data_IF_733602482606
#
_entry.id   IF_733602482606
#
_cell.length_a   1.000
_cell.length_b   1.000
_cell.length_c   1.000
_cell.angle_alpha   90.00
_cell.angle_beta   90.00
_cell.angle_gamma   90.00
#
_symmetry.space_group_name_H-M   'P 1'
#
loop_
_entity.id
_entity.type
_entity.pdbx_description
1 polymer ?
#
# COMPACT_ATOMS: atom_id res chain seq x y z
N UNK A 1 46.71 7.60 -12.69
CA UNK A 1 46.25 8.50 -13.61
C UNK A 1 45.12 7.29 -14.29
N UNK A 2 44.18 7.10 -13.92
CA UNK A 2 42.91 6.50 -14.24
C UNK A 2 41.76 7.41 -14.92
N UNK A 3 41.80 7.68 -16.31
CA UNK A 3 40.75 8.24 -16.49
C UNK A 3 40.12 7.17 -16.81
N UNK A 4 38.62 7.62 -16.40
CA UNK A 4 37.29 7.00 -16.55
C UNK A 4 36.66 7.69 -17.93
N UNK A 5 37.08 7.24 -18.89
CA UNK A 5 36.33 7.59 -20.48
C UNK A 5 34.55 7.94 -20.03
N UNK A 6 34.33 8.97 -19.76
CA UNK A 6 32.53 9.15 -19.11
C UNK A 6 32.22 9.25 -20.74
N UNK A 7 31.70 8.09 -21.54
CA UNK A 7 30.59 7.90 -22.38
C UNK A 7 29.63 8.96 -22.16
N UNK A 8 28.62 9.24 -23.39
CA UNK A 8 27.71 10.35 -23.16
C UNK A 8 26.49 9.50 -22.86
N UNK A 9 26.12 8.29 -22.19
CA UNK A 9 25.42 7.91 -21.70
C UNK A 9 25.34 6.89 -20.36
N UNK A 10 25.71 8.17 -19.56
CA UNK A 10 25.33 7.76 -18.33
C UNK A 10 24.94 8.77 -17.22
N UNK A 11 23.12 7.92 -17.46
CA UNK A 11 22.02 8.58 -16.56
C UNK A 11 22.39 8.57 -14.55
N UNK A 12 22.73 9.64 -14.01
CA UNK A 12 22.68 9.98 -12.47
C UNK A 12 21.66 9.92 -12.26
N UNK A 13 20.99 9.45 -12.34
CA UNK A 13 19.35 9.57 -11.30
C UNK A 13 19.71 9.36 -9.76
N UNK A 14 19.66 10.12 -8.71
CA UNK A 14 19.69 10.44 -7.46
C UNK A 14 18.25 10.47 -7.28
N UNK A 15 17.69 9.50 -6.98
CA UNK A 15 16.53 9.53 -5.78
C UNK A 15 16.28 9.57 -4.65
N UNK A 16 16.51 10.52 -4.33
CA UNK A 16 16.35 10.74 -2.82
C UNK A 16 14.75 10.64 -2.51
N UNK A 17 14.61 9.46 -2.09
CA UNK A 17 13.76 8.94 -1.19
C UNK A 17 13.68 9.93 0.38
N UNK A 18 13.11 11.40 0.32
CA UNK A 18 12.64 11.27 1.60
C UNK A 18 11.48 10.80 1.99
N UNK A 19 11.05 9.35 2.06
CA UNK A 19 10.24 8.91 2.80
C UNK A 19 10.50 9.34 4.46
N UNK A 20 10.09 10.40 4.69
CA UNK A 20 9.07 10.85 5.61
C UNK A 20 8.39 9.11 5.78
N UNK A 21 8.19 8.29 5.91
CA UNK A 21 6.90 7.84 6.38
C UNK A 21 5.55 8.40 6.89
N UNK A 22 5.31 9.74 6.39
CA UNK A 22 4.62 10.13 7.39
C UNK A 22 3.55 9.19 7.18
N UNK A 23 3.47 8.80 7.73
CA UNK A 23 2.06 8.46 8.45
C UNK A 23 1.02 9.81 8.65
N UNK A 24 0.28 9.95 7.72
CA UNK A 24 -0.70 10.85 8.37
C UNK A 24 -1.66 10.10 8.40
N UNK A 25 -1.50 8.84 9.37
CA UNK A 25 -2.69 8.81 10.00
C UNK A 25 -3.26 10.31 10.18
N UNK A 26 -4.32 10.35 9.41
CA UNK A 26 -5.59 11.09 10.16
C UNK A 26 -5.61 10.48 11.65
N UNK A 27 -4.70 11.37 12.79
CA UNK A 27 -5.22 11.28 13.98
C UNK A 27 -6.90 11.82 13.88
N UNK A 28 -7.40 11.24 13.83
CA UNK A 28 -8.72 11.65 14.65
C UNK A 28 -8.43 11.46 16.13
N UNK A 29 -7.66 12.57 16.71
CA UNK A 29 -7.82 13.02 18.33
C UNK A 29 -8.84 12.65 18.62
N UNK A 30 -9.73 11.70 18.97
CA UNK A 30 -10.52 11.39 19.90
C UNK A 30 -9.63 11.05 21.53
N UNK A 31 -9.79 11.81 22.27
CA UNK A 31 -9.37 11.84 23.65
C UNK A 31 -10.45 10.74 24.56
N UNK A 32 -9.51 9.78 24.80
CA UNK A 32 -9.96 9.11 26.16
C UNK A 32 -11.14 10.23 27.28
N UNK A 33 -12.41 8.83 27.38
CA UNK A 33 -13.03 8.40 28.32
C UNK A 33 -14.64 8.74 27.97
N UNK A 34 -15.07 7.44 27.63
CA UNK A 34 -16.37 6.77 28.20
C UNK A 34 -16.24 5.26 28.12
N UNK A 35 -16.71 4.52 29.19
CA UNK A 35 -17.23 2.93 28.46
C UNK A 35 -18.34 2.96 28.02
N UNK A 36 -18.38 2.19 26.68
CA UNK A 36 -19.07 2.23 25.98
C UNK A 36 -20.37 0.94 26.73
N UNK A 37 -21.37 1.06 27.33
CA UNK A 37 -22.56 1.07 27.63
C UNK A 37 -23.11 0.05 26.38
N UNK A 38 -23.47 -1.37 27.00
CA UNK A 38 -23.79 -2.01 25.56
C UNK A 38 -25.49 -1.91 24.94
N UNK A 39 -24.70 -2.43 23.60
CA UNK A 39 -26.03 -2.18 23.06
C UNK A 39 -25.73 -2.96 21.57
N UNK A 40 -25.85 -4.18 21.23
CA UNK A 40 -26.42 -4.67 20.42
C UNK A 40 -28.10 -4.44 19.46
N UNK A 41 -27.62 -2.92 19.33
CA UNK A 41 -28.76 -2.50 18.53
C UNK A 41 -28.42 -2.23 17.04
N UNK A 42 -29.36 -2.94 16.19
CA UNK A 42 -29.42 -2.79 14.83
C UNK A 42 -29.51 -1.34 14.29
N UNK A 43 -28.15 -1.06 13.40
CA UNK A 43 -28.47 0.30 13.29
C UNK A 43 -29.32 0.42 12.33
N UNK A 44 -30.45 1.36 11.68
CA UNK A 44 -31.29 1.27 10.58
C UNK A 44 -30.94 2.80 9.63
N UNK A 45 -31.87 2.48 8.48
CA UNK A 45 -31.50 3.33 7.52
C UNK A 45 -31.88 4.85 7.62
N UNK A 46 -31.05 5.68 7.53
CA UNK A 46 -30.91 6.89 7.32
C UNK A 46 -31.57 7.58 5.92
N UNK A 47 -32.04 9.29 6.31
CA UNK A 47 -33.01 9.79 5.72
C UNK A 47 -32.04 11.44 5.48
N UNK A 48 -31.18 11.77 6.36
CA UNK A 48 -30.14 12.35 6.39
C UNK A 48 -28.75 12.52 7.05
N UNK A 49 -27.83 12.98 6.38
CA UNK A 49 -26.44 12.39 7.40
C UNK A 49 -26.08 13.32 8.40
N UNK A 50 -26.26 12.57 9.99
CA UNK A 50 -25.79 13.78 10.77
C UNK A 50 -23.94 13.34 11.56
N UNK A 51 -23.43 14.26 11.85
CA UNK A 51 -22.08 14.01 11.77
C UNK A 51 -22.05 12.90 13.27
N UNK A 52 -23.00 12.98 14.26
CA UNK A 52 -23.26 12.12 15.59
C UNK A 52 -23.04 10.81 14.79
N UNK A 53 -24.28 10.65 14.01
CA UNK A 53 -24.53 9.25 13.56
C UNK A 53 -23.70 8.58 12.92
N UNK A 54 -22.52 9.09 11.93
CA UNK A 54 -21.16 9.22 11.37
C UNK A 54 -20.25 8.81 12.69
N UNK A 55 -19.84 9.10 13.35
CA UNK A 55 -19.03 9.15 14.43
C UNK A 55 -19.27 7.58 14.71
N UNK A 56 -20.80 7.45 14.84
CA UNK A 56 -20.89 5.71 15.95
C UNK A 56 -20.82 4.95 15.21
N UNK A 57 -21.20 5.20 13.58
CA UNK A 57 -20.85 4.10 12.68
C UNK A 57 -19.26 3.89 13.00
N UNK A 58 -18.17 4.68 12.84
CA UNK A 58 -17.29 4.70 12.77
C UNK A 58 -16.27 3.84 14.02
N UNK A 59 -16.88 4.61 15.08
CA UNK A 59 -16.99 3.83 16.76
C UNK A 59 -16.95 2.66 16.34
N UNK A 60 -18.24 2.01 15.70
CA UNK A 60 -18.26 0.59 15.71
C UNK A 60 -17.73 0.13 14.91
N UNK A 61 -17.43 -0.17 13.80
CA UNK A 61 -16.12 -0.33 12.95
C UNK A 61 -15.42 -0.72 13.45
N UNK A 62 -14.74 0.36 14.33
CA UNK A 62 -13.73 -0.03 15.26
C UNK A 62 -13.55 -0.95 16.05
N UNK A 63 -14.46 -0.65 16.89
CA UNK A 63 -15.00 -1.81 17.67
C UNK A 63 -15.11 -3.17 17.43
N UNK A 64 -16.08 -3.39 16.13
CA UNK A 64 -15.46 -4.75 15.50
C UNK A 64 -14.32 -5.10 14.99
N UNK A 65 -13.38 -4.27 14.60
CA UNK A 65 -11.95 -4.24 14.26
C UNK A 65 -11.35 -5.27 14.76
N UNK A 66 -11.14 -4.67 16.17
CA UNK A 66 -10.41 -5.32 17.37
C UNK A 66 -10.78 -6.27 17.45
N UNK A 67 -12.19 -6.81 17.17
CA UNK A 67 -12.65 -8.52 17.72
C UNK A 67 -12.48 -9.15 16.20
N UNK A 68 -11.63 -8.86 15.37
CA UNK A 68 -11.18 -9.94 14.50
C UNK A 68 -12.70 -9.74 12.95
N UNK A 69 -13.21 -8.84 13.24
CA UNK A 69 -14.27 -9.03 12.50
C UNK A 69 -13.42 -8.05 10.99
N UNK A 70 -14.17 -8.77 9.54
CA UNK A 70 -13.64 -8.01 8.59
C UNK A 70 -14.72 -6.99 8.48
N UNK A 71 -14.27 -5.29 8.44
CA UNK A 71 -14.76 -4.58 8.36
C UNK A 71 -13.99 -3.24 7.18
N UNK A 72 -13.31 -3.83 6.74
CA UNK A 72 -12.28 -3.20 5.38
C UNK A 72 -13.58 -2.41 4.71
N UNK A 73 -14.67 -3.23 4.00
CA UNK A 73 -15.40 -2.70 3.02
C UNK A 73 -16.32 -1.62 3.85
N UNK A 74 -16.93 -1.91 4.43
CA UNK A 74 -17.59 -0.88 5.50
C UNK A 74 -16.78 -0.06 5.46
N UNK A 75 -15.59 0.41 5.89
CA UNK A 75 -14.60 1.41 6.37
C UNK A 75 -14.35 2.38 4.66
N UNK A 76 -14.48 1.55 3.62
CA UNK A 76 -14.07 2.11 2.31
C UNK A 76 -15.70 2.76 1.88
N UNK A 77 -17.02 2.23 2.23
CA UNK A 77 -17.86 2.91 1.84
C UNK A 77 -18.46 4.26 2.13
N UNK A 78 -17.70 4.43 3.85
CA UNK A 78 -17.93 5.03 4.87
C UNK A 78 -17.13 6.30 4.15
N UNK A 79 -15.71 5.78 3.64
CA UNK A 79 -15.12 6.74 2.78
C UNK A 79 -15.74 7.23 1.62
N UNK A 80 -15.87 6.48 0.49
CA UNK A 80 -16.85 7.23 -0.38
C UNK A 80 -17.95 7.83 -0.22
N UNK A 81 -19.17 7.68 0.60
CA UNK A 81 -20.26 8.69 1.53
C UNK A 81 -19.44 9.69 0.82
N UNK A 82 -19.00 10.11 2.50
CA UNK A 82 -17.25 10.96 2.71
C UNK A 82 -17.09 11.83 1.32
N UNK A 83 -16.53 11.26 0.36
CA UNK A 83 -16.09 11.51 -0.96
C UNK A 83 -17.18 12.37 -1.54
N UNK A 84 -18.37 11.61 -1.73
CA UNK A 84 -19.53 12.20 -2.37
C UNK A 84 -20.21 13.43 -1.55
N UNK A 85 -20.15 12.82 -0.44
CA UNK A 85 -20.89 14.45 0.32
C UNK A 85 -19.90 15.77 0.45
N UNK A 86 -18.47 15.56 0.20
CA UNK A 86 -17.67 16.75 -0.08
C UNK A 86 -17.40 17.59 -1.49
N UNK A 87 -18.28 16.33 -2.16
CA UNK A 87 -18.58 16.82 -3.78
C UNK A 87 -19.96 17.34 -4.15
N UNK A 88 -20.54 17.60 -3.12
CA UNK A 88 -21.66 17.59 -3.07
C UNK A 88 -22.98 16.97 -3.54
N UNK A 89 -22.59 15.52 -3.59
CA UNK A 89 -23.95 14.80 -4.24
C UNK A 89 -24.39 13.87 -2.99
N UNK A 90 -25.13 14.41 -2.80
CA UNK A 90 -26.05 14.42 -0.90
C UNK A 90 -26.91 13.07 -1.55
N UNK A 91 -27.50 12.78 -2.18
CA UNK A 91 -28.31 11.44 -2.30
C UNK A 91 -27.17 10.52 -2.87
N UNK A 92 -26.31 10.56 -3.27
CA UNK A 92 -25.14 9.56 -3.63
C UNK A 92 -24.59 9.27 -2.17
N UNK A 93 -24.66 10.15 -1.20
CA UNK A 93 -23.56 9.99 -0.12
C UNK A 93 -24.55 8.97 0.75
N UNK A 94 -25.89 9.43 0.91
CA UNK A 94 -26.57 8.82 1.55
C UNK A 94 -27.40 7.14 1.35
N UNK A 95 -27.33 7.20 0.02
CA UNK A 95 -27.07 5.86 -0.92
C UNK A 95 -26.14 4.83 -0.05
N UNK A 96 -24.46 5.62 -0.45
CA UNK A 96 -23.65 4.67 0.07
C UNK A 96 -23.68 4.55 1.76
N UNK A 97 -23.82 5.51 2.29
CA UNK A 97 -23.93 5.48 3.69
C UNK A 97 -25.09 4.39 4.43
N UNK A 98 -26.09 4.01 3.62
CA UNK A 98 -26.92 3.47 3.84
C UNK A 98 -26.35 1.74 3.45
N UNK A 99 -25.94 1.58 2.44
CA UNK A 99 -25.18 0.51 2.39
C UNK A 99 -23.79 -0.11 3.08
N UNK A 100 -23.15 1.07 3.52
CA UNK A 100 -22.42 0.69 5.13
C UNK A 100 -23.43 -0.02 6.25
N UNK A 101 -24.22 0.66 6.53
CA UNK A 101 -24.88 0.24 7.81
C UNK A 101 -25.48 -1.38 7.28
N UNK A 102 -26.29 -1.59 6.03
CA UNK A 102 -26.69 -2.96 5.94
C UNK A 102 -25.15 -4.04 5.87
N UNK A 103 -24.18 -3.44 5.62
CA UNK A 103 -22.97 -4.10 5.73
C UNK A 103 -22.64 -4.01 6.95
N UNK A 104 -22.35 -3.31 7.48
CA UNK A 104 -21.97 -3.54 9.03
C UNK A 104 -22.85 -4.21 10.24
N UNK A 105 -24.18 -4.40 10.13
CA UNK A 105 -25.20 -5.41 10.12
C UNK A 105 -24.46 -6.87 9.88
N UNK A 106 -24.08 -7.29 8.67
CA UNK A 106 -23.83 -8.42 8.16
C UNK A 106 -21.87 -8.52 8.30
N UNK A 107 -21.43 -7.93 9.18
CA UNK A 107 -19.76 -8.45 9.00
C UNK A 107 -19.60 -9.61 9.88
N UNK A 108 -18.81 -10.41 9.33
CA UNK A 108 -18.31 -11.94 9.94
C UNK A 108 -16.76 -11.45 10.40
N UNK A 109 -16.49 -12.44 11.08
CA UNK A 109 -15.14 -12.92 11.37
C UNK A 109 -14.25 -12.64 10.34
N UNK A 110 -13.10 -11.98 10.15
CA UNK A 110 -11.95 -12.53 9.19
C UNK A 110 -11.57 -14.08 9.27
N UNK A 111 -10.96 -14.87 8.13
CA UNK A 111 -10.62 -15.88 8.82
C UNK A 111 -9.35 -16.09 9.35
N UNK A 112 -9.42 -16.97 9.85
CA UNK A 112 -7.83 -17.35 10.78
C UNK A 112 -6.81 -18.59 9.77
N UNK A 113 -5.09 -18.37 10.11
CA UNK A 113 -4.70 -19.10 9.58
C UNK A 113 -3.69 -19.64 11.00
N UNK A 114 -2.72 -20.86 9.91
CA UNK A 114 -1.98 -21.19 10.86
C UNK A 114 -1.08 -20.85 11.51
N UNK A 115 -0.30 -20.67 12.41
CA UNK A 115 1.12 -20.01 13.49
C UNK A 115 1.85 -19.75 12.41
N UNK A 116 1.87 -18.65 12.48
CA UNK A 116 3.54 -18.08 11.93
C UNK A 116 4.59 -18.83 12.34
N UNK A 117 5.46 -19.20 11.61
CA UNK A 117 6.78 -20.12 12.06
C UNK A 117 8.15 -19.09 10.97
N UNK A 118 8.82 -18.48 11.98
CA UNK A 118 9.99 -17.68 11.41
C UNK A 118 10.68 -17.31 12.55
N UNK A 119 11.86 -16.60 11.72
CA UNK A 119 13.41 -16.79 12.32
C UNK A 119 13.63 -15.05 12.27
N UNK A 120 14.16 -14.16 13.01
CA UNK A 120 14.95 -12.80 13.03
C UNK A 120 16.15 -12.80 12.14
N UNK A 121 16.32 -12.61 10.93
CA UNK A 121 17.73 -12.92 10.09
C UNK A 121 18.27 -11.61 10.65
N UNK A 122 19.82 -11.85 10.67
CA UNK A 122 21.00 -11.56 10.88
C UNK A 122 20.99 -10.56 9.26
N UNK A 123 20.74 -10.87 8.28
CA UNK A 123 21.00 -10.75 7.02
C UNK A 123 20.30 -11.40 5.22
N UNK A 124 20.06 -11.04 4.72
CA UNK A 124 19.21 -11.74 3.67
C UNK A 124 20.31 -11.50 2.10
N UNK A 125 21.25 -11.12 2.48
CA UNK A 125 22.51 -10.98 1.42
C UNK A 125 22.31 -12.44 0.80
N UNK A 126 21.88 -13.61 0.60
CA UNK A 126 22.47 -14.87 0.77
C UNK A 126 21.04 -15.69 -0.07
N UNK A 127 20.20 -14.76 -0.38
CA UNK A 127 18.76 -14.83 -0.96
C UNK A 127 19.00 -14.35 -1.96
N UNK A 128 18.90 -15.05 -3.42
CA UNK A 128 19.05 -14.92 -4.79
C UNK A 128 18.13 -15.83 -5.82
N UNK A 129 16.74 -15.53 -4.90
CA UNK A 129 15.50 -16.25 -5.41
C UNK A 129 15.08 -15.30 -6.77
N UNK A 130 13.89 -15.86 -7.52
CA UNK A 130 13.36 -15.17 -7.75
C UNK A 130 11.93 -15.22 -7.76
N UNK A 131 11.34 -14.43 -7.27
CA UNK A 131 9.99 -13.71 -6.57
C UNK A 131 8.93 -14.74 -7.51
N UNK A 132 8.43 -15.68 -6.82
CA UNK A 132 6.95 -16.51 -7.13
C UNK A 132 5.88 -15.44 -7.40
N UNK A 133 4.46 -16.37 -7.82
CA UNK A 133 3.31 -15.79 -7.59
C UNK A 133 3.18 -15.47 -6.24
N UNK A 134 3.30 -16.46 -5.38
CA UNK A 134 2.95 -16.65 -4.21
C UNK A 134 3.75 -15.41 -3.44
N UNK A 135 5.03 -15.44 -3.50
CA UNK A 135 5.80 -14.03 -3.15
C UNK A 135 5.03 -12.85 -3.51
N UNK A 136 4.50 -12.36 -4.65
CA UNK A 136 3.72 -11.31 -4.68
C UNK A 136 2.60 -11.41 -3.59
N UNK A 137 2.04 -12.20 -3.64
CA UNK A 137 0.80 -12.01 -2.57
C UNK A 137 0.51 -13.76 -1.81
N UNK A 138 1.32 -13.98 -0.69
CA UNK A 138 1.61 -14.86 0.43
C UNK A 138 0.10 -15.22 1.13
N UNK A 139 -0.93 -15.59 0.40
CA UNK A 139 -2.04 -15.64 0.74
C UNK A 139 -1.65 -17.33 1.44
N UNK A 140 -2.48 -17.86 2.72
CA UNK A 140 -2.26 -19.08 3.75
C UNK A 140 -1.39 -17.68 5.12
N UNK A 141 -0.67 -17.56 4.84
CA UNK A 141 0.70 -17.05 5.64
C UNK A 141 0.48 -15.50 5.98
N UNK A 142 0.65 -14.88 5.37
CA UNK A 142 0.43 -13.14 5.78
C UNK A 142 -1.03 -12.82 5.46
N UNK A 143 -1.60 -12.99 4.13
CA UNK A 143 -2.93 -12.57 4.29
C UNK A 143 -4.10 -14.12 3.65
N UNK A 144 -5.09 -13.78 4.55
CA UNK A 144 -6.02 -14.73 3.71
C UNK A 144 -7.60 -13.96 2.66
N UNK A 145 -8.32 -14.30 1.98
CA UNK A 145 -9.12 -13.87 1.37
C UNK A 145 -10.39 -13.37 1.85
N UNK A 146 -10.85 -12.32 1.92
CA UNK A 146 -12.37 -12.49 2.51
C UNK A 146 -13.29 -13.06 1.42
N UNK A 147 -14.67 -13.77 2.00
CA UNK A 147 -15.82 -13.68 1.05
C UNK A 147 -15.94 -12.90 -0.55
N UNK A 148 -15.74 -11.53 -0.03
CA UNK A 148 -15.63 -10.80 -1.54
C UNK A 148 -14.42 -10.65 -2.02
N UNK A 149 -13.59 -11.65 -1.75
CA UNK A 149 -12.02 -12.00 -2.70
C UNK A 149 -11.14 -10.91 -2.35
N UNK A 150 -11.47 -9.72 -1.28
CA UNK A 150 -10.02 -9.03 -0.87
C UNK A 150 -8.96 -9.44 -0.10
N UNK A 151 -8.00 -8.90 0.37
CA UNK A 151 -7.03 -9.26 1.23
C UNK A 151 -7.09 -9.03 2.45
N UNK A 152 -7.55 -9.55 3.53
CA UNK A 152 -7.41 -9.28 5.22
C UNK A 152 -6.08 -10.34 5.76
N UNK A 153 -6.03 -9.45 6.59
CA UNK A 153 -4.68 -10.34 7.99
C UNK A 153 -6.02 -10.94 8.59
N UNK A 154 -5.52 -12.09 9.08
CA UNK A 154 -5.94 -13.10 9.29
C UNK A 154 -6.27 -12.87 11.11
N UNK A 155 -7.08 -12.87 11.91
CA UNK A 155 -8.06 -12.48 12.97
C UNK A 155 -7.11 -13.06 13.74
N UNK A 156 -6.34 -14.25 14.38
CA UNK A 156 -5.80 -15.07 14.96
C UNK A 156 -4.29 -14.17 15.36
N UNK A 157 -3.89 -13.81 14.49
CA UNK A 157 -2.58 -12.86 14.40
C UNK A 157 -2.64 -11.40 13.93
N UNK A 158 -3.62 -10.56 15.32
CA UNK A 158 -3.16 -9.05 15.69
C UNK A 158 -2.03 -8.23 14.94
N UNK A 159 -0.40 -8.97 15.10
CA UNK A 159 0.66 -8.61 15.00
C UNK A 159 1.26 -7.82 13.53
N UNK A 160 -0.18 -8.18 12.63
CA UNK A 160 0.17 -7.61 11.14
C UNK A 160 -0.02 -6.11 10.96
N UNK A 161 0.79 -4.88 10.83
CA UNK A 161 0.51 -3.56 10.72
C UNK A 161 0.26 -3.00 9.32
N UNK A 162 1.18 -3.65 8.23
CA UNK A 162 0.93 -2.67 6.79
C UNK A 162 1.34 -3.60 5.77
N UNK A 163 1.08 -3.30 5.03
CA UNK A 163 1.71 -4.29 3.60
C UNK A 163 2.02 -3.26 2.92
N UNK A 164 3.00 -3.38 2.05
CA UNK A 164 3.64 -2.34 0.96
C UNK A 164 3.57 -2.99 -0.44
N UNK A 165 2.41 -2.32 -1.02
CA UNK A 165 2.48 -2.38 -2.66
C UNK A 165 2.70 -1.26 -3.33
N UNK A 166 4.18 -1.26 -2.89
CA UNK A 166 4.39 0.13 -3.94
C UNK A 166 5.40 0.50 -4.82
N UNK A 167 4.92 1.19 -5.89
CA UNK A 167 5.65 1.37 -7.12
C UNK A 167 6.08 2.73 -7.29
N UNK A 168 7.54 2.86 -7.35
CA UNK A 168 8.03 3.79 -8.16
C UNK A 168 8.93 3.54 -9.99
N UNK A 169 8.86 4.57 -10.09
CA UNK A 169 8.99 4.64 -11.64
C UNK A 169 9.92 6.02 -12.00
N UNK A 170 10.50 6.08 -12.69
CA UNK A 170 11.26 7.11 -13.24
C UNK A 170 12.47 6.90 -14.46
N UNK A 171 11.89 7.84 -15.47
CA UNK A 171 12.92 7.61 -16.89
C UNK A 171 11.97 9.00 -17.91
N UNK A 172 12.87 9.09 -18.82
CA UNK A 172 12.87 9.83 -19.93
C UNK A 172 11.96 9.10 -21.19
N UNK A 173 11.14 10.22 -22.18
CA UNK A 173 10.68 9.79 -23.30
C UNK A 173 12.05 10.47 -24.29
N UNK A 174 11.91 10.39 -25.87
CA UNK A 174 13.40 10.69 -26.89
C UNK A 174 13.32 12.06 -26.80
N UNK A 175 13.04 13.11 -26.27
CA UNK A 175 12.77 14.29 -26.27
C UNK A 175 13.80 14.87 -24.95
N UNK A 176 13.80 14.03 -24.03
CA UNK A 176 14.79 14.49 -22.75
C UNK A 176 14.06 15.10 -21.33
N UNK A 177 12.54 14.37 -21.62
CA UNK A 177 11.62 14.83 -21.08
C UNK A 177 11.59 13.78 -20.02
N UNK A 178 11.63 14.40 -18.75
CA UNK A 178 11.12 13.62 -17.59
C UNK A 178 10.04 13.01 -17.35
N UNK A 179 10.02 11.89 -16.78
CA UNK A 179 8.74 11.31 -15.80
C UNK A 179 9.12 10.68 -14.39
N UNK A 180 8.53 10.75 -13.49
CA UNK A 180 8.67 10.29 -12.15
C UNK A 180 7.24 9.71 -11.61
N UNK A 181 7.12 8.63 -11.03
CA UNK A 181 5.63 8.00 -10.82
C UNK A 181 5.64 7.35 -9.54
N UNK A 182 5.28 8.31 -8.65
CA UNK A 182 5.02 7.52 -7.26
C UNK A 182 3.22 6.56 -7.12
N UNK A 183 3.37 5.44 -7.15
CA UNK A 183 2.33 4.91 -7.08
C UNK A 183 2.21 3.84 -5.80
N UNK A 184 0.98 3.38 -5.13
CA UNK A 184 0.49 2.53 -4.16
C UNK A 184 -0.83 1.63 -4.03
N UNK A 185 -0.36 1.18 -3.74
CA UNK A 185 -2.05 0.28 -3.38
C UNK A 185 -2.34 -0.59 -1.79
N UNK A 186 -2.94 0.64 -1.01
CA UNK A 186 -3.49 0.75 0.11
C UNK A 186 -3.96 -0.69 0.58
N UNK A 187 -3.43 -1.79 1.40
CA UNK A 187 -4.36 -2.94 1.96
C UNK A 187 -5.89 -2.54 1.86
N UNK A 188 -6.04 -1.40 2.74
CA UNK A 188 -7.01 -0.96 3.55
C UNK A 188 -7.04 0.12 4.38
N UNK A 189 -7.87 0.69 4.26
CA UNK A 189 -8.37 2.41 4.66
C UNK A 189 -7.25 2.60 5.92
N UNK A 190 -7.31 2.22 7.06
CA UNK A 190 -6.14 2.02 7.97
C UNK A 190 -5.07 2.48 8.05
N UNK A 191 -4.42 1.97 6.77
CA UNK A 191 -3.24 1.95 5.98
C UNK A 191 -3.21 3.69 5.44
N UNK A 192 -4.09 4.56 5.29
CA UNK A 192 -4.10 6.12 4.44
C UNK A 192 -4.82 5.64 3.35
N UNK A 193 -5.27 6.99 3.30
CA UNK A 193 -5.40 7.20 1.42
C UNK A 193 -4.50 7.93 0.82
N UNK A 194 -4.07 6.72 -0.26
CA UNK A 194 -2.98 7.29 -1.12
C UNK A 194 -3.62 8.20 -2.57
N UNK A 195 -3.09 8.97 -2.85
CA UNK A 195 -3.20 9.71 -4.01
C UNK A 195 -1.64 9.54 -4.89
N UNK A 196 -2.06 9.16 -6.23
CA UNK A 196 -0.82 8.75 -6.84
C UNK A 196 -0.32 10.11 -7.54
N UNK A 197 0.80 9.64 -7.75
CA UNK A 197 1.81 11.65 -7.62
C UNK A 197 2.65 11.18 -9.05
N UNK A 198 2.42 12.03 -10.04
CA UNK A 198 3.57 11.59 -11.02
C UNK A 198 4.22 13.27 -11.62
N UNK A 199 5.49 13.18 -11.80
CA UNK A 199 6.27 14.17 -12.57
C UNK A 199 6.34 14.47 -13.91
N UNK A 200 5.64 15.58 -14.61
CA UNK A 200 5.43 15.29 -16.02
C UNK A 200 5.92 16.83 -16.16
N UNK A 201 5.76 16.95 -17.85
CA UNK A 201 6.05 18.41 -17.85
C UNK A 201 7.09 19.79 -17.26
N UNK A 202 7.73 19.00 -16.33
CA UNK A 202 8.90 19.79 -15.45
C UNK A 202 7.87 19.80 -14.14
N UNK A 203 6.49 19.34 -13.81
CA UNK A 203 5.65 19.95 -12.58
C UNK A 203 5.39 18.83 -12.00
N UNK A 204 5.45 18.25 -10.91
CA UNK A 204 4.72 17.53 -9.86
C UNK A 204 3.09 17.83 -9.80
N UNK A 205 2.47 16.39 -10.03
CA UNK A 205 1.01 16.54 -10.47
C UNK A 205 0.45 15.19 -9.35
N UNK A 206 -0.55 15.93 -8.60
CA UNK A 206 -1.26 14.66 -8.27
C UNK A 206 -2.66 14.57 -8.28
N UNK A 207 -3.09 13.73 -8.76
CA UNK A 207 -3.82 13.31 -9.80
C UNK A 207 -5.14 13.63 -8.87
N UNK A 208 -6.24 13.64 -9.19
CA UNK A 208 -7.52 13.82 -8.67
C UNK A 208 -8.44 12.45 -8.23
N UNK A 209 -7.51 11.59 -7.37
CA UNK A 209 -7.56 9.90 -7.83
C UNK A 209 -7.66 9.66 -6.32
N UNK A 210 -8.41 8.94 -5.78
CA UNK A 210 -8.39 8.74 -4.03
C UNK A 210 -8.39 7.24 -3.89
N UNK A 211 -7.16 6.14 -3.20
CA UNK A 211 -7.12 4.61 -3.43
C UNK A 211 -7.09 4.15 -1.67
N UNK A 212 -8.41 4.13 -1.14
CA UNK A 212 -8.01 3.29 0.70
C UNK A 212 -8.43 2.01 0.49
N UNK A 213 -8.04 0.84 -0.41
CA UNK A 213 -8.61 -0.37 -0.25
C UNK A 213 -9.85 -0.52 -0.63
N UNK A 214 -10.55 -1.54 -0.56
CA UNK A 214 -10.06 -3.23 -0.33
C UNK A 214 -9.13 -3.50 -0.94
N UNK A 215 -7.63 -3.88 -1.03
CA UNK A 215 -7.10 -4.61 -2.38
C UNK A 215 -7.98 -6.17 -2.78
N UNK A 216 -8.21 -6.25 -3.61
CA UNK A 216 -8.45 -7.59 -4.00
C UNK A 216 -7.55 -8.20 -4.48
N UNK A 217 -7.83 -9.36 -5.01
CA UNK A 217 -7.00 -10.61 -5.41
C UNK A 217 -7.27 -11.27 -6.23
N UNK A 218 -7.14 -11.29 -7.75
CA UNK A 218 -7.36 -12.30 -8.81
C UNK A 218 -6.38 -13.17 -9.03
N UNK A 219 -6.25 -14.41 -8.86
CA UNK A 219 -5.30 -15.60 -9.01
C UNK A 219 -5.37 -15.66 -10.76
N UNK A 220 -5.78 -14.79 -11.94
CA UNK A 220 -5.99 -14.49 -12.77
C UNK A 220 -7.10 -14.75 -14.11
N UNK A 221 -7.98 -15.42 -13.21
CA UNK A 221 -9.51 -15.40 -14.27
C UNK A 221 -9.73 -14.12 -14.90
N UNK A 222 -9.75 -13.42 -14.30
CA UNK A 222 -9.83 -11.61 -14.81
C UNK A 222 -8.96 -11.36 -15.33
N UNK A 223 -7.90 -11.16 -15.00
CA UNK A 223 -6.52 -10.75 -15.92
C UNK A 223 -5.94 -11.64 -16.06
N UNK A 224 -6.08 -12.73 -16.22
CA UNK A 224 -4.86 -13.84 -16.99
C UNK A 224 -3.77 -14.35 -16.57
N UNK A 225 -3.16 -13.62 -15.37
CA UNK A 225 -2.46 -13.68 -14.46
C UNK A 225 -2.46 -13.21 -13.07
N UNK A 226 -1.83 -13.30 -12.03
CA UNK A 226 -2.22 -13.28 -11.00
C UNK A 226 -2.11 -11.13 -10.44
N UNK A 227 -3.18 -11.25 -9.40
CA UNK A 227 -3.37 -9.58 -9.77
C UNK A 227 -3.95 -8.77 -8.74
N UNK A 228 -3.25 -7.80 -7.83
CA UNK A 228 -4.00 -6.66 -7.18
C UNK A 228 -4.63 -6.24 -7.96
N UNK A 229 -5.86 -5.58 -7.52
CA UNK A 229 -6.22 -4.23 -7.69
C UNK A 229 -7.67 -3.72 -6.81
N UNK A 230 -7.82 -2.68 -7.01
CA UNK A 230 -8.80 -1.90 -6.08
C UNK A 230 -8.91 -0.58 -6.77
N UNK A 231 -10.65 -0.14 -6.43
CA UNK A 231 -11.41 1.29 -6.56
C UNK A 231 -11.01 1.98 -6.27
N UNK A 232 -10.75 3.45 -6.51
CA UNK A 232 -10.64 4.95 -5.94
C UNK A 232 -12.03 4.68 -5.39
N UNK A 233 -12.19 5.98 -4.03
CA UNK A 233 -13.32 6.27 -3.57
C UNK A 233 -14.61 6.46 -4.35
N UNK A 234 -14.36 7.03 -5.40
CA UNK A 234 -15.56 7.23 -6.61
C UNK A 234 -16.06 5.77 -7.13
N UNK A 235 -15.21 4.81 -7.12
CA UNK A 235 -15.82 3.74 -7.58
C UNK A 235 -15.21 3.64 -9.14
N UNK A 236 -15.04 4.59 -9.86
CA UNK A 236 -14.93 4.66 -10.71
C UNK A 236 -13.67 4.42 -11.59
N UNK A 237 -12.27 4.95 -10.73
CA UNK A 237 -11.01 4.66 -11.08
C UNK A 237 -10.77 3.36 -10.31
N UNK A 238 -9.68 2.66 -11.71
CA UNK A 238 -9.32 0.92 -11.30
C UNK A 238 -8.12 1.35 -11.51
N UNK A 239 -7.32 0.50 -10.18
CA UNK A 239 -5.54 0.26 -10.25
C UNK A 239 -5.81 -0.83 -10.62
N UNK A 240 -4.42 -1.30 -10.77
CA UNK A 240 -4.19 -2.99 -10.56
C UNK A 240 -2.55 -2.74 -10.56
N UNK A 241 -1.58 -4.09 -9.77
CA UNK A 241 -0.85 -4.49 -10.34
C UNK A 241 -0.83 -5.88 -10.56
N UNK A 242 -0.11 -6.25 -11.72
CA UNK A 242 -0.10 -7.62 -12.54
C UNK A 242 0.92 -8.49 -12.42
N UNK A 243 1.35 -9.40 -12.27
CA UNK A 243 2.35 -9.69 -12.20
C UNK A 243 2.66 -11.22 -13.27
N UNK A 244 3.57 -11.59 -14.41
CA UNK A 244 3.69 -12.52 -15.52
C UNK A 244 5.36 -13.17 -14.82
N UNK A 245 5.07 -14.20 -14.43
CA UNK A 245 6.28 -14.86 -13.56
C UNK A 245 7.33 -15.44 -14.74
N UNK A 246 6.45 -15.88 -15.87
CA UNK A 246 7.51 -16.67 -16.97
C UNK A 246 8.50 -15.70 -17.69
N UNK A 247 8.20 -14.54 -17.88
CA UNK A 247 9.13 -13.44 -18.10
C UNK A 247 9.58 -12.29 -16.87
N UNK A 248 9.36 -12.60 -15.94
CA UNK A 248 9.26 -11.67 -14.82
C UNK A 248 8.56 -10.33 -15.03
N UNK A 249 7.60 -10.09 -15.74
CA UNK A 249 7.34 -9.03 -15.69
C UNK A 249 5.95 -8.23 -15.22
N UNK A 250 6.39 -7.29 -14.17
CA UNK A 250 5.16 -6.33 -13.86
C UNK A 250 4.84 -5.72 -14.57
N UNK A 251 3.08 -5.67 -14.99
CA UNK A 251 2.11 -4.74 -15.13
C UNK A 251 1.32 -3.98 -14.10
N UNK A 252 1.72 -2.32 -14.01
CA UNK A 252 0.63 -1.34 -13.29
C UNK A 252 -0.08 -0.79 -14.36
N UNK A 253 -1.63 -0.86 -13.95
CA UNK A 253 -2.36 0.08 -14.82
C UNK A 253 -3.16 0.82 -13.69
N UNK A 254 -3.88 2.12 -14.06
CA UNK A 254 -4.71 2.97 -13.93
C UNK A 254 -5.69 3.19 -15.05
N UNK A 255 -6.76 3.00 -14.67
CA UNK A 255 -8.36 3.02 -15.79
C UNK A 255 -9.37 3.65 -15.46
N UNK A 256 -9.54 4.58 -16.28
CA UNK A 256 -10.96 5.10 -16.01
C UNK A 256 -12.35 4.52 -16.61
N UNK A 257 -13.43 3.60 -15.75
CA UNK A 257 -13.90 2.55 -16.06
C UNK A 257 -15.10 2.79 -16.80
N UNK A 258 -15.73 4.33 -16.55
CA UNK A 258 -16.88 5.10 -17.45
C UNK A 258 -16.14 5.16 -18.97
N UNK A 259 -14.84 5.74 -19.73
CA UNK A 259 -14.41 6.14 -20.36
C UNK A 259 -13.77 4.85 -21.47
N UNK A 260 -13.51 3.89 -20.26
CA UNK A 260 -12.62 2.90 -20.59
C UNK A 260 -11.40 2.96 -20.95
N UNK A 261 -10.97 4.50 -20.50
CA UNK A 261 -9.66 4.81 -21.01
C UNK A 261 -8.62 4.46 -19.78
N UNK A 262 -7.42 4.11 -20.46
CA UNK A 262 -6.22 3.81 -19.44
C UNK A 262 -5.63 5.07 -19.64
N UNK A 263 -5.56 5.72 -18.39
CA UNK A 263 -4.33 7.13 -17.51
C UNK A 263 -3.15 6.58 -17.82
N UNK A 264 -2.65 5.62 -17.10
CA UNK A 264 -1.70 5.26 -16.72
C UNK A 264 -1.03 3.75 -17.22
N UNK A 265 0.04 2.95 -17.98
CA UNK A 265 0.41 1.65 -18.34
C UNK A 265 1.68 2.05 -17.81
N UNK A 266 1.92 0.68 -16.86
CA UNK A 266 3.77 0.55 -16.56
C UNK A 266 3.71 -0.51 -17.21
N UNK A 267 4.67 -1.16 -18.27
CA UNK A 267 5.47 -2.54 -18.28
C UNK A 267 6.81 -2.62 -18.06
N UNK A 268 7.10 -3.47 -16.91
CA UNK A 268 8.31 -3.45 -16.38
C UNK A 268 8.87 -4.95 -16.19
N UNK A 269 9.84 -4.99 -16.93
CA UNK A 269 10.65 -6.44 -16.98
C UNK A 269 11.78 -6.50 -15.74
N UNK A 270 11.63 -7.21 -14.94
CA UNK A 270 12.35 -7.23 -13.67
C UNK A 270 13.92 -7.55 -14.58
N UNK A 271 15.15 -6.99 -13.58
CA UNK A 271 16.39 -7.32 -13.76
C UNK A 271 17.39 -7.73 -12.74
N UNK A 272 17.70 -8.61 -13.05
CA UNK A 272 19.09 -9.10 -11.88
C UNK A 272 18.13 -9.63 -10.74
N UNK A 273 18.95 -10.05 -9.77
CA UNK A 273 18.26 -10.63 -8.18
C UNK A 273 17.19 -9.65 -7.98
N UNK A 274 15.46 -9.80 -7.00
CA UNK A 274 15.47 -8.93 -6.57
C UNK A 274 15.94 -8.73 -5.01
N UNK A 275 16.30 -6.89 -4.26
CA UNK A 275 16.90 -6.78 -2.90
C UNK A 275 16.13 -7.36 -1.84
N UNK A 276 15.81 -8.65 -1.49
CA UNK A 276 15.40 -9.46 -0.49
C UNK A 276 15.62 -8.90 1.10
N UNK A 277 14.45 -8.70 1.90
CA UNK A 277 14.28 -7.72 2.40
C UNK A 277 14.21 -9.37 3.65
N UNK A 278 13.30 -10.62 3.18
CA UNK A 278 13.18 -11.43 3.61
C UNK A 278 12.20 -12.76 3.24
N UNK A 279 11.76 -13.85 3.32
CA UNK A 279 11.10 -14.72 2.57
C UNK A 279 10.00 -14.86 3.84
N UNK A 280 9.11 -14.57 3.15
CA UNK A 280 7.42 -14.83 4.42
C UNK A 280 7.58 -16.63 4.71
N UNK A 281 7.21 -16.75 6.22
CA UNK A 281 6.96 -18.18 6.60
C UNK A 281 8.54 -17.98 6.99
N UNK A 282 9.45 -17.61 6.55
CA UNK A 282 10.99 -18.16 7.11
C UNK A 282 11.95 -17.44 8.14
N UNK A 283 12.10 -15.82 7.29
CA UNK A 283 12.78 -14.62 7.81
C UNK A 283 12.62 -13.69 7.41
N UNK A 284 12.36 -12.92 8.68
CA UNK A 284 12.38 -11.40 8.74
C UNK A 284 13.55 -10.67 9.37
N UNK A 285 13.62 -9.21 8.71
CA UNK A 285 14.53 -8.43 9.32
C UNK A 285 14.38 -6.88 9.79
N UNK A 286 14.79 -7.28 11.16
CA UNK A 286 14.19 -5.94 12.03
C UNK A 286 14.79 -4.65 11.09
N UNK A 287 13.68 -3.59 10.98
CA UNK A 287 13.83 -3.06 10.28
C UNK A 287 13.90 -1.49 11.24
N UNK A 288 13.41 -1.73 12.37
CA UNK A 288 13.24 -0.81 13.10
C UNK A 288 12.39 -0.60 14.75
N UNK A 289 12.18 0.52 15.50
CA UNK A 289 12.23 0.57 16.75
C UNK A 289 10.49 1.41 17.22
N UNK A 290 9.70 0.37 17.65
CA UNK A 290 8.42 1.51 17.99
C UNK A 290 9.09 2.69 19.38
N UNK A 291 9.18 3.96 18.89
CA UNK A 291 8.89 5.20 19.86
C UNK A 291 8.09 5.08 21.16
N UNK A 292 7.04 4.63 21.24
CA UNK A 292 6.31 4.50 22.27
C UNK A 292 5.41 3.32 22.82
N UNK A 293 6.15 1.75 22.93
CA UNK A 293 6.25 0.59 23.21
C UNK A 293 7.58 0.08 22.82
N UNK A 294 7.86 -0.89 23.72
CA UNK A 294 9.21 -1.58 23.69
C UNK A 294 8.99 -2.78 22.41
N UNK A 295 9.29 -2.83 21.51
CA UNK A 295 9.33 -4.08 20.37
C UNK A 295 9.92 -3.50 19.29
N UNK A 296 9.80 -4.16 18.06
CA UNK A 296 10.38 -3.97 16.67
C UNK A 296 9.36 -4.15 15.63
N UNK A 297 9.71 -3.10 14.70
CA UNK A 297 9.02 -3.40 13.31
C UNK A 297 9.57 -4.63 12.39
N UNK A 298 9.23 -5.53 12.02
CA UNK A 298 10.06 -6.68 10.95
C UNK A 298 9.36 -7.00 9.82
N UNK A 299 10.04 -6.80 8.88
CA UNK A 299 9.67 -7.09 7.71
C UNK A 299 10.10 -8.29 7.11
N UNK A 300 9.54 -8.63 6.21
CA UNK A 300 9.60 -9.85 4.73
C UNK A 300 9.34 -9.69 3.69
N UNK A 301 9.86 -9.19 2.18
CA UNK A 301 9.58 -8.94 1.12
C UNK A 301 10.60 -8.66 0.57
N UNK A 302 10.56 -8.23 -0.51
CA UNK A 302 11.53 -7.35 -1.55
C UNK A 302 11.45 -6.26 -2.40
N UNK A 303 12.37 -5.61 -3.28
CA UNK A 303 12.16 -4.69 -4.28
C UNK A 303 12.66 -5.56 -5.28
N UNK A 304 12.13 -6.25 -6.08
CA UNK A 304 12.37 -5.73 -7.80
C UNK A 304 12.27 -4.79 -8.22
N UNK A 305 13.89 -4.61 -9.12
CA UNK A 305 13.93 -3.33 -10.08
C UNK A 305 14.09 -4.18 -11.71
N UNK A 306 13.47 -3.30 -12.16
CA UNK A 306 12.87 -3.50 -13.44
C UNK A 306 13.32 -2.14 -14.69
N UNK A 307 13.62 -2.84 -15.48
CA UNK A 307 13.42 -2.07 -17.04
C UNK A 307 11.80 -1.66 -17.13
N UNK A 308 11.65 -0.63 -17.26
CA UNK A 308 10.26 -0.03 -18.16
C UNK A 308 10.25 0.73 -19.32
N UNK A 309 8.94 0.27 -19.93
CA UNK A 309 8.29 1.19 -20.26
C UNK A 309 6.61 2.05 -20.08
N UNK A 310 6.80 3.09 -19.93
CA UNK A 310 5.52 3.57 -19.20
C UNK A 310 5.14 4.30 -20.58
N UNK A 311 3.27 4.51 -20.38
CA UNK A 311 2.64 5.10 -21.34
C UNK A 311 1.73 6.27 -20.07
N UNK A 312 1.51 7.53 -20.49
CA UNK A 312 0.74 8.37 -19.41
C UNK A 312 -0.12 9.22 -20.35
N UNK A 313 -1.39 9.20 -20.13
CA UNK A 313 -2.41 10.15 -21.24
C UNK A 313 -3.15 11.05 -20.23
N UNK A 314 -2.88 12.11 -19.88
CA UNK A 314 -3.36 12.90 -18.95
C UNK A 314 -3.64 14.32 -20.26
N UNK A 315 -4.77 14.44 -19.47
CA UNK A 315 -6.24 15.43 -20.08
C UNK A 315 -6.20 14.88 -21.81
N UNK A 316 -5.72 15.34 -23.19
CA UNK A 316 -5.10 14.43 -24.71
C UNK A 316 -4.37 14.39 -24.75
N UNK A 317 -3.17 14.49 -24.21
CA UNK A 317 -2.07 14.61 -24.48
C UNK A 317 -1.45 12.41 -23.98
N UNK A 318 -1.19 12.01 -25.11
CA UNK A 318 -0.24 10.76 -25.00
C UNK A 318 1.41 10.86 -24.36
N UNK A 319 1.79 10.18 -23.39
CA UNK A 319 3.26 10.48 -23.52
C UNK A 319 3.83 9.14 -23.18
N UNK A 320 4.94 8.64 -23.48
CA UNK A 320 6.04 7.60 -23.58
C UNK A 320 7.19 7.89 -23.26
N UNK A 321 7.09 7.00 -22.16
CA UNK A 321 8.86 6.96 -21.07
C UNK A 321 9.51 5.53 -21.10
N UNK A 322 10.76 5.81 -21.01
CA UNK A 322 11.28 4.59 -20.75
C UNK A 322 12.58 5.28 -19.30
N UNK A 323 13.05 4.25 -18.85
CA UNK A 323 13.55 3.93 -17.77
C UNK A 323 13.28 2.76 -16.72
N UNK A 324 13.42 3.06 -15.08
CA UNK A 324 13.53 2.74 -13.74
C UNK A 324 12.26 2.11 -13.32
N UNK A 325 11.96 0.89 -12.87
CA UNK A 325 10.57 0.35 -12.14
C UNK A 325 11.19 -0.36 -10.98
N UNK A 326 10.40 0.43 -9.83
CA UNK A 326 11.18 -0.57 -8.81
C UNK A 326 9.50 -1.19 -8.52
N UNK A 327 9.56 -2.32 -7.78
CA UNK A 327 8.20 -2.75 -6.91
C UNK A 327 8.67 -3.29 -5.63
N UNK A 328 7.94 -2.14 -4.64
CA UNK A 328 8.73 -2.37 -3.47
C UNK A 328 7.55 -3.36 -2.87
N UNK A 329 7.62 -4.80 -2.17
CA UNK A 329 6.41 -5.61 -1.99
C UNK A 329 6.77 -5.69 -0.64
N UNK A 330 6.37 -5.50 0.76
CA UNK A 330 6.90 -5.72 1.73
C UNK A 330 5.96 -5.76 2.69
N UNK A 331 5.58 -6.64 4.07
CA UNK A 331 4.73 -6.95 4.87
C UNK A 331 5.47 -6.60 6.40
N UNK A 332 4.74 -5.67 7.29
CA UNK A 332 5.57 -5.43 8.17
C UNK A 332 4.59 -6.11 9.55
N UNK A 333 5.06 -6.10 10.46
CA UNK A 333 4.93 -7.22 11.40
C UNK A 333 5.26 -6.32 12.88
N UNK A 334 4.45 -6.24 13.86
CA UNK A 334 5.19 -5.66 15.16
C UNK A 334 5.77 -6.99 15.74
N UNK A 335 6.70 -7.13 16.43
CA UNK A 335 7.59 -8.04 17.38
C UNK A 335 8.25 -7.46 18.81
N UNK A 336 7.39 -8.51 19.46
CA UNK A 336 7.23 -8.05 21.59
C UNK A 336 6.29 -7.69 21.26
N UNK A 337 5.32 -7.34 20.59
CA UNK A 337 4.13 -6.58 20.78
C UNK A 337 2.86 -7.04 20.64
N UNK A 338 2.13 -7.20 21.39
CA UNK A 338 0.39 -7.85 21.67
C UNK A 338 0.08 -7.98 20.43
N UNK A 339 -0.42 -6.34 19.68
CA UNK A 339 -1.01 -6.36 18.61
C UNK A 339 -1.11 -5.03 18.12
N UNK A 340 -0.91 -4.72 16.88
CA UNK A 340 -0.58 -3.90 15.98
C UNK A 340 -1.45 -2.72 15.93
N UNK A 341 -2.41 -2.88 16.32
CA UNK A 341 -4.19 -1.41 16.67
C UNK A 341 -3.59 -0.38 18.06
N UNK A 342 -2.60 -0.55 18.61
CA UNK A 342 -1.65 0.35 19.30
C UNK A 342 -1.31 1.30 18.61
N UNK A 343 -1.39 3.10 19.40
CA UNK A 343 -0.43 3.74 18.54
C UNK A 343 1.23 3.61 19.13
N UNK A 344 1.50 2.99 18.27
CA UNK A 344 3.20 2.89 18.62
C UNK A 344 4.46 3.65 17.98
N UNK A 345 3.78 4.76 16.81
CA UNK A 345 4.71 5.92 16.68
C UNK A 345 4.87 5.37 15.72
N UNK A 346 6.51 5.77 15.10
CA UNK A 346 6.78 6.33 13.45
C UNK A 346 8.60 5.16 14.00
N UNK A 347 8.52 3.55 13.69
CA UNK A 347 9.36 2.77 13.99
C UNK A 347 10.99 3.39 13.44
N UNK A 348 10.89 3.86 12.26
CA UNK A 348 11.81 4.36 11.45
C UNK A 348 11.62 5.65 10.58
N UNK A 349 12.83 5.91 10.06
CA UNK A 349 12.99 6.90 8.94
C UNK A 349 13.34 6.60 8.11
N UNK A 350 13.04 6.60 6.65
CA UNK A 350 13.56 5.80 5.92
C UNK A 350 13.97 6.17 4.67
N UNK A 351 15.17 5.83 4.17
CA UNK A 351 15.65 6.48 2.84
C UNK A 351 16.21 5.51 1.67
N UNK A 352 15.30 5.28 0.76
CA UNK A 352 16.13 4.69 -0.54
C UNK A 352 16.80 5.93 -1.45
N UNK A 353 17.38 4.75 -2.38
CA UNK A 353 18.02 5.54 -3.62
C UNK A 353 18.24 4.37 -4.60
N UNK A 354 17.99 4.42 -5.64
CA UNK A 354 18.29 3.34 -6.94
C UNK A 354 19.46 4.75 -7.77
N UNK A 355 20.09 3.92 -8.08
CA UNK A 355 21.41 4.60 -9.48
C UNK A 355 21.21 3.45 -10.34
N UNK A 356 21.01 4.19 -11.49
CA UNK A 356 20.73 3.07 -12.58
C UNK A 356 21.80 3.32 -13.70
N UNK A 357 22.43 2.81 -14.62
CA UNK A 357 23.64 2.16 -15.55
C UNK A 357 22.97 1.02 -16.45
N UNK A 358 23.06 1.44 -17.60
CA UNK A 358 22.54 -0.17 -18.26
C UNK A 358 23.69 -0.99 -17.65
N UNK A 359 23.70 -2.12 -17.03
CA UNK A 359 24.22 -3.16 -16.80
C UNK A 359 24.87 -2.90 -15.35
N UNK A 360 23.85 -2.08 -14.73
CA UNK A 360 24.62 -1.33 -13.20
C UNK A 360 23.64 -0.65 -12.71
N UNK A 361 23.05 -1.69 -11.60
CA UNK A 361 22.12 -1.06 -10.72
C UNK A 361 22.78 -1.16 -9.41
N UNK A 362 22.51 -0.17 -8.39
CA UNK A 362 22.90 0.47 -7.33
C UNK A 362 22.06 0.56 -6.39
N UNK A 363 21.33 0.02 -5.86
CA UNK A 363 20.16 0.64 -4.79
C UNK A 363 20.65 0.62 -3.27
N UNK A 364 20.85 1.47 -2.69
CA UNK A 364 21.17 2.25 -1.43
C UNK A 364 19.40 1.88 -0.32
N UNK A 365 19.30 1.78 0.63
CA UNK A 365 18.96 1.80 1.57
C UNK A 365 19.63 2.25 3.07
N UNK A 366 18.98 3.50 3.58
CA UNK A 366 19.14 4.20 4.75
C UNK A 366 18.42 3.96 5.73
N UNK A 367 18.33 3.15 7.14
CA UNK A 367 17.46 3.69 8.16
C UNK A 367 17.85 4.38 9.18
N UNK A 368 17.28 5.57 9.66
CA UNK A 368 17.77 5.75 10.77
C UNK A 368 16.57 5.35 11.70
N UNK A 369 17.09 5.13 12.91
CA UNK A 369 15.65 4.86 13.91
C UNK A 369 15.78 6.13 14.50
N UNK A 370 14.62 6.72 14.45
CA UNK A 370 14.07 8.21 15.60
C UNK A 370 13.73 7.93 16.80
N UNK A 371 13.43 6.71 17.24
CA UNK A 371 13.55 6.29 18.46
C UNK A 371 14.59 6.94 19.49
N UNK A 372 13.94 7.79 20.19
CA UNK A 372 14.92 7.89 21.62
C UNK A 372 15.97 6.65 22.00
N UNK A 373 16.96 6.54 22.35
CA UNK A 373 16.83 5.16 23.32
C UNK A 373 16.39 5.54 24.29
N UNK A 374 16.24 6.71 24.71
CA UNK A 374 15.07 7.17 26.07
C UNK A 374 13.77 7.30 25.93
N UNK A 375 12.30 6.28 26.49
CA UNK A 375 10.92 6.98 25.69
C UNK A 375 10.90 7.90 26.42
N UNK A 376 11.31 8.94 27.09
CA UNK A 376 11.28 9.77 27.94
C UNK A 376 11.29 11.60 27.43
N UNK A 377 11.04 11.57 25.84
CA UNK A 377 10.87 12.72 25.28
C UNK A 377 9.68 12.48 24.10
N UNK A 378 8.71 13.05 24.37
CA UNK A 378 8.13 13.58 22.73
C UNK A 378 8.08 14.63 21.63
N UNK A 379 8.04 14.62 20.94
CA UNK A 379 7.61 15.70 19.89
C UNK A 379 6.66 15.70 19.22
#
# INVERSE_FOLDING_TARGET
>A
MFRIGISKTSIVVIISIIAIVSLCSCFIALTYANPLQNSATTIHSVTNINMSMYRNLVDRVKYLEERGYDTIYVQYLLLSAKYYYEKGDIDRALEILNKAIDELNRVELRPSLPQLNFTIARSTLYIDDIPSTWDFVPIGTVFALSKRGYLVYPRNDPKWKLSCFIILAIGHNREGEWFSYQGRLPLKPREGVFKPRVFIDNEWRILDIAFAGPLYYDYGEKFGYPTVYQYDLSGRILQYVMYIPRNRTWIHKIIDLESNRTLLEIRAKAIGVPMWIGRWNETYLVHGVYAREKGLDIWSGFWDIALMNATIRIDDTEKKFRGIFIFDRASHRVYYIKNAFMPLGLPLAFSCMVIYQENIVIAIANSVNPSPWDTGYSF
#
